data_IF_229674519657
#
_entry.id   IF_229674519657
#
_cell.length_a   1.000
_cell.length_b   1.000
_cell.length_c   1.000
_cell.angle_alpha   90.00
_cell.angle_beta   90.00
_cell.angle_gamma   90.00
#
_symmetry.space_group_name_H-M   'P 1'
#
loop_
_entity.id
_entity.type
_entity.pdbx_description
1 polymer ?
#
# COMPACT_ATOMS: atom_id res chain seq x y z
N UNK A 1 36.45 -0.60 17.27
CA UNK A 1 36.44 -1.73 16.25
C UNK A 1 35.61 -2.46 16.07
N UNK A 2 34.26 -2.48 16.04
CA UNK A 2 33.73 -2.70 14.69
C UNK A 2 33.61 -4.30 15.00
N UNK A 3 32.31 -5.10 15.18
CA UNK A 3 31.39 -4.47 13.95
C UNK A 3 30.10 -5.33 14.34
N UNK A 4 29.38 -4.23 14.55
CA UNK A 4 28.01 -4.93 15.26
C UNK A 4 26.91 -5.02 13.69
N UNK A 5 27.16 -6.03 13.38
CA UNK A 5 26.56 -6.30 11.83
C UNK A 5 24.93 -6.32 12.23
N UNK A 6 24.37 -5.29 11.86
CA UNK A 6 22.43 -5.49 12.57
C UNK A 6 22.31 -5.54 11.21
N UNK A 7 22.54 -6.97 11.66
CA UNK A 7 21.28 -7.98 10.55
C UNK A 7 20.01 -7.67 10.35
N UNK A 8 19.98 -6.92 9.45
CA UNK A 8 18.21 -6.83 9.03
C UNK A 8 17.46 -7.87 9.32
N UNK A 9 16.66 -7.87 10.04
CA UNK A 9 15.55 -9.29 10.06
C UNK A 9 14.83 -8.80 8.44
N UNK A 10 15.35 -10.45 7.87
CA UNK A 10 14.59 -10.80 6.64
C UNK A 10 13.36 -11.47 6.92
N UNK A 11 12.38 -10.30 6.87
CA UNK A 11 10.68 -10.37 7.66
C UNK A 11 10.35 -11.78 6.62
N UNK A 12 10.69 -12.78 7.20
CA UNK A 12 9.81 -14.24 6.65
C UNK A 12 8.45 -14.45 7.27
N UNK A 13 7.90 -13.19 6.52
CA UNK A 13 6.19 -12.92 6.92
C UNK A 13 5.54 -12.45 5.99
N UNK A 14 5.37 -12.89 4.91
CA UNK A 14 4.90 -12.36 3.26
C UNK A 14 3.39 -11.50 3.82
N UNK A 15 2.61 -11.38 5.20
CA UNK A 15 1.67 -10.76 5.17
C UNK A 15 1.71 -9.71 6.01
N UNK A 16 3.27 -8.85 6.39
CA UNK A 16 3.20 -7.48 7.11
C UNK A 16 2.92 -6.54 6.30
N UNK A 17 1.73 -5.63 6.80
CA UNK A 17 1.08 -4.17 6.60
C UNK A 17 1.97 -3.53 7.21
N UNK A 18 2.13 -2.13 6.38
CA UNK A 18 2.69 -0.46 6.98
C UNK A 18 1.23 0.36 6.91
N UNK A 19 1.45 0.77 8.02
CA UNK A 19 0.30 2.25 7.69
C UNK A 19 0.89 3.29 7.17
N UNK A 20 0.56 3.78 5.79
CA UNK A 20 0.37 4.86 5.36
C UNK A 20 -0.41 5.77 5.60
N UNK A 21 0.06 7.21 5.64
CA UNK A 21 -0.71 8.57 5.78
C UNK A 21 -0.25 9.24 4.87
N UNK A 22 -1.85 9.49 4.42
CA UNK A 22 -1.66 10.56 2.74
C UNK A 22 -2.70 11.50 3.00
N UNK A 23 -2.13 12.95 2.96
CA UNK A 23 -3.23 14.20 2.56
C UNK A 23 -3.36 14.33 1.72
N UNK A 24 -4.97 14.54 1.28
CA UNK A 24 -5.10 14.69 0.06
C UNK A 24 -6.08 15.47 0.47
N UNK A 25 -7.30 15.77 -1.02
CA UNK A 25 -8.59 16.86 -1.01
C UNK A 25 -9.44 15.89 -0.14
N UNK A 26 -10.49 16.61 0.35
CA UNK A 26 -11.74 15.82 0.59
C UNK A 26 -12.59 15.16 -0.38
N UNK A 27 -12.51 15.80 -1.83
CA UNK A 27 -13.23 15.21 -2.87
C UNK A 27 -12.73 13.70 -3.36
N UNK A 28 -11.05 14.14 -3.18
CA UNK A 28 -10.06 12.58 -3.47
C UNK A 28 -10.90 11.80 -2.04
N UNK A 29 -10.95 12.18 -1.15
CA UNK A 29 -11.19 11.08 -0.48
C UNK A 29 -12.03 10.28 -0.21
N UNK A 30 -13.79 11.11 -0.59
CA UNK A 30 -14.93 9.98 -0.98
C UNK A 30 -15.13 9.95 -2.40
N UNK A 31 -14.18 10.48 -3.51
CA UNK A 31 -13.92 9.50 -4.69
C UNK A 31 -13.28 8.17 -4.60
N UNK A 32 -11.88 8.30 -3.67
CA UNK A 32 -11.66 6.82 -3.05
C UNK A 32 -12.78 5.58 -2.67
N UNK A 33 -13.00 6.14 -1.55
CA UNK A 33 -13.95 5.56 -0.87
C UNK A 33 -14.97 4.67 -1.73
N UNK A 34 -15.71 5.74 -2.90
CA UNK A 34 -16.62 5.19 -3.39
C UNK A 34 -15.73 4.18 -4.25
N UNK A 35 -15.12 4.56 -5.26
CA UNK A 35 -14.02 3.60 -6.01
C UNK A 35 -13.51 2.25 -5.24
N UNK A 36 -12.87 2.27 -4.43
CA UNK A 36 -12.73 1.14 -3.29
C UNK A 36 -13.93 -0.04 -3.67
N UNK A 37 -14.47 0.56 -2.90
CA UNK A 37 -16.21 0.17 -2.76
C UNK A 37 -16.86 -0.81 -4.11
N UNK A 38 -16.56 -0.06 -5.32
CA UNK A 38 -17.24 -0.19 -6.36
C UNK A 38 -16.03 -1.46 -6.83
N UNK A 39 -14.93 -1.16 -6.76
CA UNK A 39 -13.95 -2.70 -7.43
C UNK A 39 -14.06 -3.69 -6.61
N UNK A 40 -14.12 -3.42 -5.20
CA UNK A 40 -14.55 -4.50 -4.44
C UNK A 40 -15.21 -5.58 -4.66
N UNK A 41 -16.72 -4.70 -4.26
CA UNK A 41 -17.51 -5.45 -5.01
C UNK A 41 -17.81 -6.08 -6.71
N UNK A 42 -17.23 -5.56 -7.29
CA UNK A 42 -17.62 -6.01 -8.85
C UNK A 42 -16.14 -7.32 -9.19
N UNK A 43 -15.18 -7.01 -8.47
CA UNK A 43 -13.86 -7.84 -8.48
C UNK A 43 -13.84 -8.97 -7.37
N UNK A 44 -14.49 -8.99 -6.54
CA UNK A 44 -14.04 -9.75 -5.45
C UNK A 44 -12.79 -9.54 -4.23
N UNK A 45 -12.03 -8.45 -5.02
CA UNK A 45 -10.55 -8.04 -4.35
C UNK A 45 -10.99 -7.43 -2.86
N UNK A 46 -10.08 -7.85 -2.56
CA UNK A 46 -9.55 -6.88 -0.79
C UNK A 46 -9.88 -5.58 -0.98
N UNK A 47 -9.91 -4.75 -0.24
CA UNK A 47 -9.87 -3.25 0.02
C UNK A 47 -8.02 -3.18 0.06
N UNK A 48 -7.18 -4.09 1.04
CA UNK A 48 -5.86 -3.56 1.38
C UNK A 48 -5.01 -4.05 0.01
N UNK A 49 -5.47 -5.22 -0.64
CA UNK A 49 -5.43 -5.56 -2.08
C UNK A 49 -5.21 -4.37 -2.92
N UNK A 50 -6.16 -3.53 -3.18
CA UNK A 50 -6.35 -2.49 -3.94
C UNK A 50 -5.52 -1.06 -3.57
N UNK A 51 -5.37 -0.81 -2.00
CA UNK A 51 -3.99 -0.11 -1.52
C UNK A 51 -2.55 -0.60 -1.55
N UNK A 52 -2.27 -1.55 -1.68
CA UNK A 52 -0.94 -2.42 -2.34
C UNK A 52 -0.88 -2.00 -3.53
N UNK A 53 -1.74 -1.89 -4.52
CA UNK A 53 -1.71 -1.96 -6.22
C UNK A 53 -1.82 -0.42 -6.23
N UNK A 54 -2.40 0.49 -5.76
CA UNK A 54 -2.29 1.89 -6.41
C UNK A 54 -0.72 2.21 -5.70
N UNK A 55 -0.62 1.80 -4.76
CA UNK A 55 1.05 2.21 -4.25
C UNK A 55 2.05 1.72 -5.26
N UNK A 56 2.21 0.53 -5.09
CA UNK A 56 3.07 0.36 -6.52
C UNK A 56 3.06 0.83 -7.76
N UNK A 57 1.88 1.08 -8.36
CA UNK A 57 1.47 1.90 -9.66
C UNK A 57 1.85 3.33 -9.39
N UNK A 58 1.82 3.86 -8.49
CA UNK A 58 2.69 5.11 -8.10
C UNK A 58 4.08 4.56 -8.18
N UNK A 59 4.45 4.07 -7.69
CA UNK A 59 6.03 3.59 -7.23
C UNK A 59 6.34 3.76 -8.94
N UNK A 60 6.06 2.21 -9.76
CA UNK A 60 6.50 1.62 -10.71
C UNK A 60 6.49 3.09 -11.94
N UNK A 61 5.38 4.42 -11.85
CA UNK A 61 5.61 4.93 -12.50
C UNK A 61 6.15 6.23 -12.61
N UNK A 62 6.71 6.28 -11.45
CA UNK A 62 7.69 7.49 -11.05
C UNK A 62 9.26 6.55 -10.96
N UNK A 63 9.31 5.17 -11.41
CA UNK A 63 10.80 4.21 -11.51
C UNK A 63 11.36 3.89 -10.03
N UNK A 64 10.15 4.12 -9.03
CA UNK A 64 10.84 3.54 -7.84
C UNK A 64 10.82 2.02 -7.46
#
# INVERSE_FOLDING_TARGET
MENSEKKLPRTENGNELADLKIKISPELYRAFQRCTWVIVNETGRGQLEIMDEMVRDFLVKHGC
#
